data_IF_169190151399
#
_entry.id   IF_169190151399
#
_cell.length_a   1.000
_cell.length_b   1.000
_cell.length_c   1.000
_cell.angle_alpha   90.00
_cell.angle_beta   90.00
_cell.angle_gamma   90.00
#
_symmetry.space_group_name_H-M   'P 1'
#
loop_
_entity.id
_entity.type
_entity.pdbx_description
1 polymer ?
#
# COMPACT_ATOMS: atom_id res chain seq x y z
N UNK A 1 -6.02 16.07 5.39
CA UNK A 1 -5.25 15.08 4.30
C UNK A 1 -5.33 13.78 4.98
N UNK A 2 -5.71 12.65 4.04
CA UNK A 2 -5.53 11.32 4.88
C UNK A 2 -4.14 10.52 4.18
N UNK A 3 -3.75 9.90 4.78
CA UNK A 3 -2.70 8.91 4.36
C UNK A 3 -3.07 7.42 4.58
N UNK A 4 -3.54 6.91 3.26
CA UNK A 4 -4.07 5.07 2.98
C UNK A 4 -2.91 4.29 2.84
N UNK A 5 -3.12 3.02 3.64
CA UNK A 5 -2.60 2.53 3.52
C UNK A 5 -3.09 0.93 2.60
N UNK A 6 -2.48 1.08 1.31
CA UNK A 6 -3.26 -0.25 0.06
C UNK A 6 -2.64 -1.40 0.31
N UNK A 7 -3.27 -2.88 -0.85
CA UNK A 7 -2.38 -3.80 -0.97
C UNK A 7 -2.27 -3.99 -2.48
N UNK A 8 -2.34 -3.08 -3.40
CA UNK A 8 -2.15 -2.68 -4.72
C UNK A 8 -2.11 -1.52 -5.27
N UNK A 9 -1.38 -1.06 -6.41
CA UNK A 9 -1.81 0.45 -6.74
C UNK A 9 -2.84 0.35 -7.82
N UNK A 10 -4.11 1.00 -7.42
CA UNK A 10 -5.36 0.80 -7.88
C UNK A 10 -5.67 2.39 -7.52
N UNK A 11 -6.43 3.22 -9.28
CA UNK A 11 -6.96 4.13 -8.69
C UNK A 11 -7.92 3.72 -8.60
N UNK A 12 -8.82 4.70 -7.74
CA UNK A 12 -10.32 4.41 -7.07
C UNK A 12 -11.03 4.95 -8.36
N UNK A 13 -12.19 4.04 -8.42
CA UNK A 13 -13.17 4.62 -9.18
C UNK A 13 -13.74 6.26 -9.12
N UNK A 14 -14.06 7.01 -9.51
CA UNK A 14 -14.56 8.65 -9.56
C UNK A 14 -13.25 9.35 -9.56
N UNK A 15 -12.17 8.97 -9.06
CA UNK A 15 -10.86 9.79 -8.84
C UNK A 15 -10.37 10.66 -9.88
N UNK A 16 -11.04 11.72 -10.30
CA UNK A 16 -10.54 12.01 -11.47
C UNK A 16 -9.46 13.51 -11.12
N UNK A 17 -8.70 13.49 -11.68
CA UNK A 17 -7.62 14.57 -11.50
C UNK A 17 -5.83 13.93 -12.03
N UNK A 18 -5.05 14.52 -10.87
CA UNK A 18 -3.40 14.38 -11.37
C UNK A 18 -3.08 13.34 -10.45
N UNK A 19 -1.89 12.47 -10.39
CA UNK A 19 -1.55 11.43 -9.49
C UNK A 19 -0.43 11.61 -9.67
N UNK A 20 0.29 12.36 -8.79
CA UNK A 20 1.62 11.49 -8.94
C UNK A 20 2.26 10.79 -7.85
N UNK A 21 2.48 10.22 -9.00
CA UNK A 21 3.57 8.48 -8.65
C UNK A 21 4.75 8.12 -8.79
N UNK A 22 5.25 7.68 -7.52
CA UNK A 22 6.79 7.26 -7.35
C UNK A 22 7.03 6.28 -6.64
N UNK A 23 8.39 5.38 -6.75
CA UNK A 23 9.04 4.42 -5.69
C UNK A 23 9.14 5.36 -4.07
N UNK A 24 8.87 3.98 -3.25
CA UNK A 24 9.10 4.40 -1.58
C UNK A 24 9.99 3.73 -1.24
N UNK A 25 10.80 3.29 -0.58
CA UNK A 25 11.90 2.82 0.25
C UNK A 25 11.10 2.14 1.15
N UNK A 26 11.51 0.89 1.47
CA UNK A 26 10.69 0.24 2.88
C UNK A 26 11.31 1.27 4.23
N UNK A 27 12.56 2.02 4.25
CA UNK A 27 12.38 2.58 5.54
C UNK A 27 11.75 4.12 5.53
N UNK A 28 11.57 4.19 4.11
CA UNK A 28 10.68 5.17 3.83
C UNK A 28 9.39 5.35 4.55
N UNK A 29 8.81 4.17 4.03
CA UNK A 29 7.46 3.71 3.98
C UNK A 29 7.22 3.71 5.61
N UNK A 30 8.00 2.78 6.39
CA UNK A 30 8.22 2.55 7.80
C UNK A 30 8.64 4.00 8.88
N UNK A 31 9.16 4.82 8.18
CA UNK A 31 8.74 6.16 9.06
C UNK A 31 7.60 6.91 8.78
N UNK A 32 6.88 6.80 7.10
CA UNK A 32 5.76 7.55 7.41
C UNK A 32 4.61 6.98 8.14
N UNK A 33 4.62 5.60 8.04
CA UNK A 33 3.64 5.15 8.92
C UNK A 33 3.82 5.14 10.61
N UNK A 34 5.04 5.05 11.21
CA UNK A 34 5.50 4.97 12.39
C UNK A 34 4.86 6.53 13.02
N UNK A 35 5.10 7.72 11.83
CA UNK A 35 5.47 9.02 12.34
C UNK A 35 3.54 9.64 12.08
N UNK A 36 3.16 9.35 11.31
CA UNK A 36 1.80 10.04 11.09
C UNK A 36 0.79 8.68 10.86
N UNK A 37 -0.32 9.48 11.08
CA UNK A 37 -1.52 8.31 11.32
C UNK A 37 -1.95 7.68 10.15
N UNK A 38 -2.45 7.33 9.98
CA UNK A 38 -2.53 6.32 8.85
C UNK A 38 -4.27 5.53 8.65
N UNK A 39 -4.99 4.82 7.87
CA UNK A 39 -5.76 4.45 7.77
C UNK A 39 -6.21 3.37 6.87
N UNK A 40 -6.34 2.22 6.88
CA UNK A 40 -5.50 0.40 6.17
C UNK A 40 -7.03 0.72 5.46
N UNK A 41 -6.43 0.13 4.08
CA UNK A 41 -7.46 -0.28 2.88
C UNK A 41 -7.02 -1.16 2.39
N UNK A 42 -6.63 -1.82 3.11
CA UNK A 42 -5.59 -3.43 3.02
C UNK A 42 -6.74 -4.50 2.74
N UNK A 43 -7.47 -4.81 1.84
CA UNK A 43 -8.50 -5.60 1.82
C UNK A 43 -8.26 -7.33 1.36
N UNK A 44 -7.13 -8.01 2.06
CA UNK A 44 -6.78 -9.23 1.89
C UNK A 44 -5.75 -9.60 3.13
N UNK A 45 -6.20 -10.49 3.69
CA UNK A 45 -5.66 -10.77 5.25
C UNK A 45 -3.86 -11.27 4.74
N UNK A 46 -3.90 -11.71 4.22
CA UNK A 46 -2.59 -12.28 3.78
C UNK A 46 -1.46 -11.07 3.73
N UNK A 47 -2.46 -10.12 2.80
CA UNK A 47 -1.19 -8.64 2.40
C UNK A 47 -1.11 -8.07 4.02
N UNK A 48 -2.20 -7.92 4.38
CA UNK A 48 -2.03 -7.33 5.81
C UNK A 48 -1.21 -7.83 6.48
N UNK A 49 -0.73 -8.83 6.62
CA UNK A 49 0.21 -9.66 7.78
C UNK A 49 1.61 -9.33 6.96
N UNK A 50 1.44 -9.45 6.06
CA UNK A 50 3.19 -9.15 5.25
C UNK A 50 3.54 -7.68 5.41
N UNK A 51 2.36 -7.20 4.97
CA UNK A 51 2.64 -5.17 5.40
C UNK A 51 3.23 -5.05 6.56
N UNK A 52 2.31 -5.46 7.52
CA UNK A 52 2.79 -5.51 9.53
C UNK A 52 3.97 -6.12 9.94
N UNK A 53 4.58 -7.16 9.10
CA UNK A 53 5.86 -7.35 9.23
C UNK A 53 6.84 -7.01 8.43
N UNK A 54 6.65 -6.68 7.62
CA UNK A 54 7.54 -5.50 7.14
C UNK A 54 7.39 -4.16 7.21
N UNK A 55 6.55 -3.50 7.32
CA UNK A 55 6.19 -1.93 8.25
C UNK A 55 6.69 -1.91 9.67
N UNK A 56 6.70 -3.21 10.79
CA UNK A 56 7.09 -2.73 11.85
C UNK A 56 5.84 -1.98 12.64
N UNK A 57 4.56 -2.15 12.21
CA UNK A 57 2.97 -1.82 12.78
C UNK A 57 1.78 -2.22 12.44
N UNK A 58 1.03 -2.65 13.12
CA UNK A 58 0.22 -3.32 13.02
C UNK A 58 -0.88 -2.53 11.75
N UNK A 59 -0.74 -3.27 10.70
CA UNK A 59 -1.88 -2.93 9.46
C UNK A 59 -3.33 -3.84 9.46
N UNK A 60 -4.14 -3.64 9.80
CA UNK A 60 -5.26 -4.14 9.77
C UNK A 60 -5.50 -4.64 8.44
N UNK A 61 -6.17 -5.79 8.68
CA UNK A 61 -7.57 -6.21 7.44
C UNK A 61 -8.23 -5.37 7.58
N UNK A 62 -8.99 -4.36 6.45
CA UNK A 62 -9.88 -3.42 6.49
C UNK A 62 -10.49 -3.23 4.84
N UNK A 63 -11.52 -3.89 4.15
CA UNK A 63 -11.75 -3.61 3.20
C UNK A 63 -12.47 -1.93 3.83
N UNK A 64 -12.19 -1.20 2.97
CA UNK A 64 -12.50 0.31 2.59
C UNK A 64 -12.41 0.51 1.13
N UNK A 65 -13.72 1.01 1.02
CA UNK A 65 -14.10 1.76 -0.49
C UNK A 65 -13.34 3.75 -0.27
N UNK A 66 -12.50 3.27 -0.87
CA UNK A 66 -12.09 5.06 -0.75
C UNK A 66 -12.71 5.98 -1.68
N UNK A 67 -12.92 7.48 -1.22
CA UNK A 67 -13.33 8.63 -2.04
C UNK A 67 -12.35 9.57 -2.03
N UNK A 68 -11.03 9.39 -2.80
CA UNK A 68 -9.96 10.22 -2.53
C UNK A 68 -10.24 11.89 -2.12
N UNK A 69 -9.66 12.16 -1.68
CA UNK A 69 -9.69 13.69 -1.52
C UNK A 69 -8.71 14.57 -1.69
N UNK A 70 -8.33 15.69 -2.61
CA UNK A 70 -7.49 16.58 -3.05
C UNK A 70 -6.17 16.39 -1.82
N UNK A 71 -5.34 16.48 -1.89
CA UNK A 71 -4.03 16.18 -1.58
C UNK A 71 -3.83 14.68 -0.50
N UNK A 72 -4.81 13.61 -0.48
CA UNK A 72 -4.55 12.33 0.09
C UNK A 72 -3.97 11.58 -0.68
N UNK A 73 -2.77 10.56 0.33
CA UNK A 73 -1.46 9.85 -0.33
C UNK A 73 -2.06 8.66 -0.07
N UNK A 74 -1.62 7.60 -0.60
CA UNK A 74 -1.55 6.59 -0.84
C UNK A 74 -0.31 5.67 -1.00
N UNK A 75 0.03 4.79 0.50
CA UNK A 75 1.31 4.13 0.42
C UNK A 75 1.10 2.41 -0.29
N UNK A 76 1.05 2.18 -1.45
CA UNK A 76 0.42 0.98 -2.49
C UNK A 76 2.02 -0.26 -1.87
N UNK A 77 1.57 -1.09 -1.76
CA UNK A 77 2.16 -2.47 -1.08
C UNK A 77 2.42 -3.02 -3.00
N UNK A 78 3.31 -3.71 -3.45
CA UNK A 78 3.31 -4.05 -4.63
C UNK A 78 4.08 -4.93 -4.84
N UNK A 79 4.19 -6.55 -5.66
CA UNK A 79 4.96 -7.26 -6.05
C UNK A 79 5.57 -7.12 -7.23
N UNK A 80 6.71 -7.62 -7.56
CA UNK A 80 7.05 -7.21 -8.97
C UNK A 80 7.03 -8.40 -10.08
N UNK A 81 6.67 -9.57 -9.67
CA UNK A 81 6.45 -11.04 -10.49
C UNK A 81 5.27 -11.56 -9.98
N UNK A 82 4.48 -12.18 -10.61
CA UNK A 82 3.43 -13.19 -9.88
C UNK A 82 3.87 -13.89 -9.13
N UNK A 83 3.64 -14.14 -8.28
CA UNK A 83 3.78 -15.59 -7.94
C UNK A 83 3.31 -16.43 -7.75
N UNK A 84 4.01 -17.47 -7.60
CA UNK A 84 3.36 -19.26 -8.33
C UNK A 84 2.09 -19.20 -7.89
N UNK A 85 1.24 -19.88 -8.53
CA UNK A 85 -0.29 -20.12 -7.65
C UNK A 85 0.05 -21.16 -6.29
N UNK A 86 -0.62 -20.82 -5.57
CA UNK A 86 -1.22 -21.51 -4.53
C UNK A 86 0.40 -21.32 -3.08
N UNK A 87 1.00 -20.03 -3.92
CA UNK A 87 2.32 -19.58 -2.88
C UNK A 87 1.89 -18.79 -1.47
N UNK A 88 2.05 -19.38 -0.37
CA UNK A 88 1.90 -18.44 1.04
C UNK A 88 3.42 -17.23 0.35
N UNK A 89 2.71 -15.88 0.68
CA UNK A 89 3.32 -14.54 0.82
C UNK A 89 4.08 -14.71 2.39
N UNK A 90 5.17 -15.62 2.31
CA UNK A 90 6.04 -15.74 3.16
C UNK A 90 7.53 -14.34 2.72
N UNK A 91 8.34 -14.16 3.83
CA UNK A 91 9.30 -13.61 3.65
C UNK A 91 10.47 -14.39 2.39
N UNK A 92 10.12 -15.49 2.55
CA UNK A 92 10.97 -16.05 1.35
C UNK A 92 10.62 -15.94 -0.02
N UNK A 93 8.99 -16.22 -0.19
CA UNK A 93 8.46 -15.91 -1.21
C UNK A 93 8.46 -14.18 -1.76
N UNK A 94 8.28 -13.59 -0.98
CA UNK A 94 8.78 -12.05 -1.30
C UNK A 94 9.85 -11.74 -1.87
N UNK A 95 10.91 -12.31 -1.32
CA UNK A 95 12.54 -12.19 -1.46
C UNK A 95 12.73 -12.92 -3.14
N UNK A 96 11.95 -13.90 -3.65
CA UNK A 96 12.00 -14.83 -4.89
C UNK A 96 11.46 -14.14 -5.90
N UNK A 97 10.17 -13.05 -5.55
CA UNK A 97 8.99 -12.65 -6.66
C UNK A 97 9.83 -11.30 -6.79
N UNK A 98 10.23 -10.54 -5.71
CA UNK A 98 10.51 -9.08 -5.47
C UNK A 98 9.47 -8.45 -4.93
N UNK A 99 9.45 -7.25 -4.28
CA UNK A 99 8.53 -6.14 -3.74
C UNK A 99 9.07 -5.20 -3.59
N UNK A 100 8.20 -4.09 -3.31
CA UNK A 100 8.33 -2.54 -3.20
C UNK A 100 7.52 -2.19 -2.93
N UNK A 101 7.50 -0.62 -2.49
CA UNK A 101 6.24 0.31 -2.31
C UNK A 101 6.24 1.38 -3.20
N UNK A 102 5.00 2.00 -3.54
CA UNK A 102 5.30 3.01 -4.18
C UNK A 102 3.77 3.81 -3.74
N UNK A 103 4.45 5.54 -3.33
CA UNK A 103 3.80 6.19 -2.93
C UNK A 103 2.79 7.04 -3.95
N UNK A 104 1.62 7.39 -3.78
CA UNK A 104 0.78 8.27 -4.54
C UNK A 104 -0.21 9.29 -4.02
N UNK A 105 0.36 10.85 -4.62
CA UNK A 105 -0.65 11.40 -4.37
C UNK A 105 -1.63 12.03 -5.35
N UNK A 106 -2.64 12.41 -4.60
CA UNK A 106 -3.98 12.46 -5.11
C UNK A 106 -4.15 13.95 -5.33
N UNK A 107 -4.45 14.93 -6.67
CA UNK A 107 -4.43 16.00 -6.96
C UNK A 107 -5.94 16.48 -7.83
N UNK A 108 -7.37 16.59 -7.06
CA UNK A 108 -8.46 16.47 -7.44
C UNK A 108 -8.37 17.38 -8.77
N UNK A 109 -9.33 17.31 -9.84
CA UNK A 109 -9.19 18.09 -10.74
C UNK A 109 -10.36 19.25 -10.66
#
# INVERSE_FOLDING_TARGET
MTMYLCSTTVIPSGAYGTWDVGPLTLDRARFLVRELDFVSAVGHSSTAEVMTSLLEVEVPFNRLNIVPKDGDSFICFKLDSRPPEGAILDRETLEAVGYGFVIMVYHAK
#
